data_IF_281124265954
#
_entry.id   IF_281124265954
#
_cell.length_a   1.000
_cell.length_b   1.000
_cell.length_c   1.000
_cell.angle_alpha   90.00
_cell.angle_beta   90.00
_cell.angle_gamma   90.00
#
_symmetry.space_group_name_H-M   'P 1'
#
loop_
_entity.id
_entity.type
_entity.pdbx_description
1 polymer ?
#
# COMPACT_ATOMS: atom_id res chain seq x y z
N UNK A 1 4.20 -24.22 6.23
CA UNK A 1 4.79 -23.29 5.32
C UNK A 1 5.78 -22.85 6.83
N UNK A 2 6.70 -22.28 6.18
CA UNK A 2 7.77 -21.38 7.23
C UNK A 2 7.07 -20.11 7.72
N UNK A 3 7.29 -19.70 8.49
CA UNK A 3 7.01 -19.01 8.54
C UNK A 3 8.52 -17.26 8.61
N UNK A 4 7.94 -16.11 7.80
CA UNK A 4 9.15 -15.59 7.28
C UNK A 4 10.00 -14.55 8.49
N UNK A 5 9.23 -14.77 9.43
CA UNK A 5 9.56 -14.30 10.74
C UNK A 5 10.74 -15.24 11.45
N UNK A 6 10.91 -16.14 11.17
CA UNK A 6 12.28 -17.63 11.53
C UNK A 6 13.27 -17.57 10.73
N UNK A 7 13.10 -16.88 9.54
CA UNK A 7 14.11 -16.72 8.56
C UNK A 7 15.67 -15.58 8.96
N UNK A 8 16.52 -16.41 8.54
CA UNK A 8 17.64 -15.30 8.40
C UNK A 8 17.60 -14.02 7.11
N UNK A 9 18.52 -13.16 7.73
CA UNK A 9 18.11 -11.92 6.68
C UNK A 9 18.34 -12.20 4.93
N UNK A 10 19.06 -13.11 4.85
CA UNK A 10 19.67 -13.13 3.83
C UNK A 10 18.76 -14.69 2.90
N UNK A 11 17.86 -15.34 3.97
CA UNK A 11 16.89 -16.73 3.23
C UNK A 11 15.64 -15.80 3.10
N UNK A 12 15.39 -14.65 3.66
CA UNK A 12 14.11 -14.40 3.97
C UNK A 12 14.43 -13.46 2.41
N UNK A 13 15.38 -12.93 2.16
CA UNK A 13 15.28 -12.30 0.85
C UNK A 13 15.40 -13.14 -0.40
N UNK A 14 16.02 -13.93 -0.34
CA UNK A 14 16.20 -14.78 -1.57
C UNK A 14 14.85 -15.48 -1.73
N UNK A 15 14.39 -16.31 -0.24
CA UNK A 15 12.60 -16.62 -0.43
C UNK A 15 11.77 -15.43 -0.90
N UNK A 16 11.45 -14.47 -0.68
CA UNK A 16 10.74 -13.07 -1.35
C UNK A 16 11.16 -13.21 -2.70
N UNK A 17 12.61 -13.02 -3.29
CA UNK A 17 12.65 -13.27 -4.46
C UNK A 17 12.06 -14.47 -5.54
N UNK A 18 12.37 -15.44 -4.98
CA UNK A 18 12.11 -16.99 -5.23
C UNK A 18 10.45 -17.00 -5.51
N UNK A 19 9.25 -16.64 -4.68
CA UNK A 19 8.11 -16.68 -4.55
C UNK A 19 7.51 -15.94 -5.23
N UNK A 20 8.18 -14.67 -5.50
CA UNK A 20 7.81 -13.41 -6.09
C UNK A 20 7.54 -13.52 -7.91
N UNK A 21 9.17 -14.34 -7.86
CA UNK A 21 9.03 -15.13 -9.66
C UNK A 21 7.98 -15.95 -9.93
N UNK A 22 7.60 -16.70 -8.95
CA UNK A 22 6.73 -17.68 -8.84
C UNK A 22 5.34 -17.28 -8.93
N UNK A 23 4.83 -16.23 -8.43
CA UNK A 23 3.71 -15.62 -8.42
C UNK A 23 3.70 -14.87 -9.93
N UNK A 24 4.95 -14.06 -10.01
CA UNK A 24 5.00 -13.11 -11.46
C UNK A 24 4.48 -14.29 -12.48
N UNK A 25 4.92 -15.56 -12.19
CA UNK A 25 4.69 -16.73 -13.77
C UNK A 25 3.29 -17.42 -13.37
N UNK A 26 2.34 -16.93 -12.88
CA UNK A 26 0.91 -17.30 -12.62
C UNK A 26 0.72 -18.82 -11.86
N UNK A 27 1.33 -18.66 -10.88
CA UNK A 27 1.38 -19.89 -9.63
C UNK A 27 0.42 -18.69 -8.31
N UNK A 28 -0.81 -19.23 -8.16
CA UNK A 28 -1.92 -18.25 -7.57
C UNK A 28 -1.27 -18.53 -6.10
N UNK A 29 -0.98 -19.89 -5.68
CA UNK A 29 -0.81 -20.84 -4.62
C UNK A 29 0.46 -19.92 -3.80
N UNK A 30 1.73 -18.95 -4.84
CA UNK A 30 2.88 -18.45 -4.68
C UNK A 30 2.63 -17.07 -4.01
N UNK A 31 1.20 -16.70 -4.27
CA UNK A 31 1.14 -15.09 -4.25
C UNK A 31 0.92 -14.49 -2.39
N UNK A 32 -0.01 -15.77 -1.81
CA UNK A 32 0.20 -15.43 -0.16
C UNK A 32 1.74 -15.46 0.15
N UNK A 33 2.25 -16.32 0.02
CA UNK A 33 3.46 -16.64 0.69
C UNK A 33 4.58 -15.41 0.55
N UNK A 34 4.46 -14.98 -1.31
CA UNK A 34 5.54 -13.68 -1.62
C UNK A 34 4.65 -12.46 -0.89
N UNK A 35 3.26 -12.52 -0.72
CA UNK A 35 3.44 -11.22 -0.10
C UNK A 35 3.41 -11.09 1.53
N UNK A 36 3.36 -12.53 2.44
CA UNK A 36 4.11 -12.18 3.71
C UNK A 36 5.41 -11.93 3.83
N UNK A 37 6.41 -12.91 3.08
CA UNK A 37 8.04 -12.77 3.17
C UNK A 37 8.14 -11.40 2.55
N UNK A 38 7.73 -10.57 1.58
CA UNK A 38 7.80 -8.88 1.51
C UNK A 38 7.58 -7.96 2.16
N UNK A 39 6.47 -8.22 2.95
CA UNK A 39 6.05 -7.80 4.06
C UNK A 39 6.88 -7.80 5.23
N UNK A 40 7.48 -8.80 5.09
CA UNK A 40 8.69 -9.20 6.30
C UNK A 40 9.96 -8.59 5.95
N UNK A 41 10.46 -8.71 4.52
CA UNK A 41 11.55 -7.58 4.04
C UNK A 41 11.12 -6.02 4.61
N UNK A 42 9.90 -5.61 4.18
CA UNK A 42 9.60 -4.31 4.46
C UNK A 42 9.91 -3.78 5.99
N UNK A 43 9.63 -4.83 6.47
CA UNK A 43 9.39 -4.51 8.00
C UNK A 43 11.03 -5.00 8.69
N UNK A 44 11.67 -5.24 8.00
CA UNK A 44 13.05 -5.10 8.65
C UNK A 44 14.12 -4.78 7.83
N UNK A 45 13.80 -3.84 6.32
CA UNK A 45 14.63 -3.41 5.58
C UNK A 45 14.23 -2.10 5.63
N UNK A 46 12.98 -1.74 5.98
CA UNK A 46 12.13 -0.69 4.93
C UNK A 46 12.42 0.53 5.86
N UNK A 47 12.73 0.87 7.28
CA UNK A 47 12.92 1.77 8.22
C UNK A 47 13.93 2.47 7.64
N UNK A 48 14.88 2.39 6.82
CA UNK A 48 15.91 3.15 5.98
C UNK A 48 15.81 3.69 4.57
N UNK A 49 14.11 3.81 4.27
CA UNK A 49 13.99 4.58 2.91
C UNK A 49 13.27 5.70 3.65
N UNK A 50 14.14 7.12 2.69
CA UNK A 50 13.97 8.56 2.55
C UNK A 50 12.20 8.77 2.43
N UNK A 51 11.66 8.04 1.51
CA UNK A 51 9.84 7.86 1.74
C UNK A 51 9.00 8.18 2.67
N UNK A 52 10.00 7.85 3.89
CA UNK A 52 9.01 8.04 5.35
C UNK A 52 9.84 9.59 6.03
N UNK A 53 10.21 10.23 5.21
CA UNK A 53 10.22 11.82 5.27
C UNK A 53 8.59 12.39 5.43
N UNK A 54 8.23 12.79 6.42
CA UNK A 54 7.35 13.23 6.79
C UNK A 54 6.75 14.23 5.46
N UNK A 55 6.29 13.95 4.50
CA UNK A 55 5.60 14.88 3.86
C UNK A 55 4.79 15.83 4.58
N UNK A 56 4.90 16.88 5.26
CA UNK A 56 4.14 18.16 5.14
C UNK A 56 2.76 18.41 4.48
N UNK A 57 1.87 17.85 4.70
CA UNK A 57 0.47 18.13 3.94
C UNK A 57 0.17 19.88 3.57
N UNK A 58 0.50 19.93 2.54
CA UNK A 58 -0.03 21.69 2.00
C UNK A 58 -1.11 21.22 1.97
N UNK A 59 -2.06 22.14 2.80
CA UNK A 59 -3.63 22.29 3.09
C UNK A 59 -4.07 22.74 1.60
N UNK A 60 -4.66 21.93 0.85
CA UNK A 60 -5.36 22.06 -0.61
C UNK A 60 -7.13 21.90 -0.90
N UNK A 61 -7.69 23.19 -1.05
CA UNK A 61 -9.06 23.12 -0.72
C UNK A 61 -9.35 22.73 -2.00
N UNK A 62 -10.63 21.65 -1.34
CA UNK A 62 -11.24 20.76 -2.54
C UNK A 62 -11.85 21.60 -3.82
N UNK A 63 -12.11 21.99 -5.03
CA UNK A 63 -12.50 22.80 -5.73
C UNK A 63 -13.70 22.09 -6.21
N UNK A 64 -14.32 20.87 -6.28
CA UNK A 64 -15.45 20.19 -6.10
C UNK A 64 -16.87 20.73 -5.02
N UNK A 65 -16.10 21.20 -3.76
CA UNK A 65 -17.69 21.42 -2.77
C UNK A 65 -17.62 23.04 -3.61
N UNK A 66 -16.97 23.61 -4.10
CA UNK A 66 -17.65 25.04 -4.50
C UNK A 66 -18.79 24.82 -5.64
N UNK A 67 -19.13 23.90 -6.82
CA UNK A 67 -19.58 23.43 -7.81
C UNK A 67 -21.03 22.94 -7.22
N UNK A 68 -20.58 21.84 -6.13
CA UNK A 68 -22.29 21.00 -5.40
C UNK A 68 -23.28 22.39 -4.68
N UNK A 69 -22.33 23.60 -4.12
CA UNK A 69 -22.94 23.97 -3.42
C UNK A 69 -24.00 25.01 -4.36
N UNK A 70 -23.67 25.62 -5.48
CA UNK A 70 -24.27 25.78 -6.48
C UNK A 70 -25.30 25.71 -6.83
N UNK A 71 -25.27 24.54 -7.04
CA UNK A 71 -26.76 23.41 -7.86
C UNK A 71 -27.65 23.17 -6.95
N UNK A 72 -27.21 23.19 -5.67
CA UNK A 72 -28.15 22.53 -4.31
C UNK A 72 -29.11 23.71 -3.98
N UNK A 73 -28.79 25.20 -4.20
CA UNK A 73 -29.57 26.20 -3.68
C UNK A 73 -30.53 26.77 -4.12
N UNK A 74 -31.49 26.10 -4.99
CA UNK A 74 -32.50 25.87 -6.11
C UNK A 74 -33.81 25.61 -5.76
N UNK A 75 -34.70 25.22 -4.62
CA UNK A 75 -35.82 24.63 -4.45
C UNK A 75 -36.07 24.63 -2.62
N UNK A 76 -36.53 25.75 -2.61
CA UNK A 76 -37.86 25.02 -1.73
C UNK A 76 -38.34 26.64 -0.62
N UNK A 77 -39.40 26.93 -1.76
CA UNK A 77 -40.06 27.78 -1.00
C UNK A 77 -41.57 28.66 -2.41
N UNK A 78 -42.11 27.49 -1.56
CA UNK A 78 -43.58 27.52 -2.41
C UNK A 78 -44.72 27.11 -1.27
N UNK A 79 -45.12 28.56 -1.00
CA UNK A 79 -46.53 28.59 -0.01
C UNK A 79 -48.01 28.15 -0.63
#
# INVERSE_FOLDING_TARGET
>A
MTEPAQLSDEDLLERAHQLRLLALRGHVDARGPAHSHEREVRRRFGSATTLRAALEPAPRPRRFQRLWSLFSGRRDSVN
#
